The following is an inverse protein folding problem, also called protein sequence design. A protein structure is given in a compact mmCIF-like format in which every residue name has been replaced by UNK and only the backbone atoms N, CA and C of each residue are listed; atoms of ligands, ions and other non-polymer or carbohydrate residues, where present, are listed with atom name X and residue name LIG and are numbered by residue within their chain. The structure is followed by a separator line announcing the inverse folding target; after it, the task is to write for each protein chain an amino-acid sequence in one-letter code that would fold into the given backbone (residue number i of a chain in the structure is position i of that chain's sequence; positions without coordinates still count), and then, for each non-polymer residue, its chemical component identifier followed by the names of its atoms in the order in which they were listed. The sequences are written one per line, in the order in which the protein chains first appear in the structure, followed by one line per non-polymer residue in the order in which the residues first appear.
data_IF_135940078604
#
_entry.id   IF_135940078604
#
_cell.length_a   1.000
_cell.length_b   1.000
_cell.length_c   1.000
_cell.angle_alpha   90.00
_cell.angle_beta   90.00
_cell.angle_gamma   90.00
#
_symmetry.space_group_name_H-M   'P 1'
#
loop_
_entity.id
_entity.type
_entity.pdbx_description
1 polymer ?
#
# COMPACT_ATOMS: atom_id res chain seq x y z
N UNK A 1 -31.38 19.80 12.87
CA UNK A 1 -31.66 18.76 13.97
C UNK A 1 -30.02 17.95 14.36
N UNK A 2 -30.55 17.29 15.78
CA UNK A 2 -29.34 15.90 15.85
C UNK A 2 -29.29 15.40 14.89
N UNK A 3 -30.49 14.20 14.45
CA UNK A 3 -30.00 13.18 13.48
C UNK A 3 -29.43 14.07 12.32
N UNK A 4 -29.78 15.03 11.73
CA UNK A 4 -28.49 15.32 10.87
C UNK A 4 -27.58 15.67 10.82
N UNK A 5 -26.77 16.37 12.39
CA UNK A 5 -25.69 16.35 12.78
C UNK A 5 -24.46 15.49 12.74
N UNK A 6 -25.28 13.99 13.38
CA UNK A 6 -25.10 13.20 13.42
C UNK A 6 -24.37 12.45 11.96
N UNK A 7 -25.67 12.88 10.97
CA UNK A 7 -25.22 11.70 9.96
C UNK A 7 -23.93 12.59 8.95
N UNK A 8 -24.03 13.64 8.84
CA UNK A 8 -23.07 14.62 8.76
C UNK A 8 -21.69 13.49 9.48
N UNK A 9 -21.71 13.69 10.61
CA UNK A 9 -20.64 13.28 11.10
C UNK A 9 -20.14 11.82 10.83
N UNK A 10 -21.59 10.90 10.88
CA UNK A 10 -21.17 9.78 10.34
C UNK A 10 -20.38 9.50 8.54
N UNK A 11 -21.10 10.51 7.66
CA UNK A 11 -20.92 10.39 6.66
C UNK A 11 -19.10 11.28 6.54
N UNK A 12 -18.82 11.75 7.18
CA UNK A 12 -17.67 12.73 7.08
C UNK A 12 -16.69 11.81 7.65
N UNK A 13 -16.83 10.72 8.73
CA UNK A 13 -16.02 9.62 8.97
C UNK A 13 -16.03 8.67 7.76
N UNK A 14 -16.89 8.36 7.57
CA UNK A 14 -16.99 7.18 6.63
C UNK A 14 -15.00 7.77 5.21
N UNK A 15 -16.25 8.88 4.90
CA UNK A 15 -15.16 9.53 4.07
C UNK A 15 -13.95 9.38 4.12
N UNK A 16 -13.29 9.86 5.60
CA UNK A 16 -12.43 10.18 6.07
C UNK A 16 -11.33 8.31 5.70
N UNK A 17 -12.41 7.38 6.53
CA UNK A 17 -11.59 6.06 6.84
C UNK A 17 -11.81 5.63 4.82
N UNK A 18 -12.58 5.56 4.29
CA UNK A 18 -12.05 5.48 2.92
C UNK A 18 -11.12 6.20 2.50
N UNK A 19 -10.55 7.05 2.81
CA UNK A 19 -9.53 7.70 2.04
C UNK A 19 -8.26 7.23 2.66
N UNK A 20 -8.08 7.09 3.71
CA UNK A 20 -7.48 6.39 4.59
C UNK A 20 -6.79 4.84 4.22
N UNK A 21 -7.62 4.31 4.01
CA UNK A 21 -7.66 3.20 3.33
C UNK A 21 -6.93 2.64 2.12
N UNK A 22 -7.70 3.65 1.23
CA UNK A 22 -6.82 3.71 0.00
C UNK A 22 -5.74 4.55 -0.30
N UNK A 23 -4.95 5.22 0.62
CA UNK A 23 -3.20 6.06 0.81
C UNK A 23 -2.60 4.52 1.47
N UNK A 24 -3.56 3.88 2.46
CA UNK A 24 -2.78 2.43 2.98
C UNK A 24 -2.64 1.29 2.27
N UNK A 25 -3.74 1.09 1.28
CA UNK A 25 -3.57 -0.01 -0.24
C UNK A 25 -2.58 0.62 -0.67
N UNK A 26 -2.77 1.71 -1.64
CA UNK A 26 -1.36 2.34 -2.44
C UNK A 26 -0.16 1.92 -1.89
N UNK A 27 -0.07 2.39 -0.57
CA UNK A 27 1.29 2.47 -0.01
C UNK A 27 1.88 1.09 -0.02
N UNK A 28 0.79 0.05 0.34
CA UNK A 28 1.27 -1.36 0.37
C UNK A 28 1.62 -2.18 -0.84
N UNK A 29 0.87 -1.54 -1.75
CA UNK A 29 0.96 -1.80 -3.22
C UNK A 29 2.66 -1.60 -3.88
N UNK A 30 2.45 0.41 -3.32
CA UNK A 30 4.31 0.33 -3.74
C UNK A 30 5.53 -0.45 -3.34
N UNK A 31 5.02 -0.53 -1.85
CA UNK A 31 5.95 -1.35 -1.03
C UNK A 31 6.21 -3.02 -1.63
N UNK A 32 5.25 -3.21 -1.90
CA UNK A 32 5.47 -4.85 -2.69
C UNK A 32 5.59 -4.69 -4.37
N UNK A 33 6.08 -3.69 -4.72
CA UNK A 33 6.37 -3.50 -5.99
C UNK A 33 8.42 -3.05 -5.42
N UNK A 34 8.09 -2.80 -4.52
CA UNK A 34 9.45 -2.49 -4.41
C UNK A 34 10.56 -3.71 -3.99
N UNK A 35 9.70 -4.34 -2.94
CA UNK A 35 10.41 -5.58 -2.34
C UNK A 35 10.21 -6.87 -3.74
N UNK A 36 9.68 -6.43 -4.44
CA UNK A 36 9.54 -7.66 -5.47
C UNK A 36 11.09 -7.32 -6.47
N UNK A 37 10.85 -6.20 -7.00
CA UNK A 37 12.03 -5.44 -7.59
C UNK A 37 13.38 -5.43 -6.93
N UNK A 38 13.43 -5.57 -5.52
CA UNK A 38 14.85 -6.26 -5.14
C UNK A 38 15.08 -7.53 -4.75
N UNK A 39 13.82 -8.27 -4.86
CA UNK A 39 14.32 -9.55 -4.85
C UNK A 39 14.66 -10.34 -6.47
N UNK A 40 14.32 -9.77 -7.12
CA UNK A 40 14.32 -9.76 -8.56
C UNK A 40 16.01 -9.56 -8.92
N UNK A 41 16.07 -8.26 -8.36
CA UNK A 41 17.57 -8.10 -8.29
C UNK A 41 18.58 -9.00 -7.82
N UNK A 42 18.17 -9.54 -6.52
CA UNK A 42 19.18 -10.26 -6.08
C UNK A 42 19.13 -11.41 -6.75
N UNK A 43 17.84 -12.42 -6.68
CA UNK A 43 17.78 -12.81 -7.66
C UNK A 43 18.90 -13.37 -8.99
N UNK A 44 19.09 -12.34 -9.51
CA UNK A 44 19.64 -12.24 -10.58
C UNK A 44 21.01 -11.99 -10.12
N UNK A 45 21.25 -11.09 -9.74
CA UNK A 45 22.73 -11.59 -8.76
C UNK A 45 23.21 -12.56 -8.94
N UNK A 46 22.73 -13.37 -7.26
CA UNK A 46 23.24 -14.58 -7.27
C UNK A 46 23.40 -15.57 -7.94
N UNK A 47 22.53 -15.88 -9.33
CA UNK A 47 22.12 -16.16 -10.31
C UNK A 47 24.14 -16.35 -11.53
N UNK A 48 23.57 -14.74 -11.72
CA UNK A 48 25.07 -14.43 -12.17
C UNK A 48 26.48 -14.43 -11.52
N UNK A 49 26.44 -14.49 -10.40
CA UNK A 49 27.42 -15.11 -9.42
C UNK A 49 28.19 -16.22 -9.32
N UNK A 50 27.15 -17.25 -9.20
CA UNK A 50 27.25 -18.68 -9.34
C UNK A 50 27.64 -19.58 -10.59
N UNK A 51 27.65 -18.25 -12.06
CA UNK A 51 27.52 -18.49 -12.82
C UNK A 51 29.47 -18.54 -13.49
N UNK A 52 29.66 -17.23 -12.57
CA UNK A 52 31.29 -17.09 -12.95
C UNK A 52 31.68 -17.08 -12.07
N UNK A 53 31.56 -17.80 -10.89
CA UNK A 53 32.33 -18.59 -10.20
C UNK A 53 32.75 -20.31 -10.15
#
# INVERSE_FOLDING_TARGET
ALVDATRKEAESALAQAKAHLARDVAAARAQLDTDAQTLAADAATQILGRRVS
#
